data_IF_435217518770
#
_entry.id   IF_435217518770
#
_cell.length_a   1.000
_cell.length_b   1.000
_cell.length_c   1.000
_cell.angle_alpha   90.00
_cell.angle_beta   90.00
_cell.angle_gamma   90.00
#
_symmetry.space_group_name_H-M   'P 1'
#
loop_
_entity.id
_entity.type
_entity.pdbx_description
1 polymer ?
#
# COMPACT_ATOMS: atom_id res chain seq x y z
N UNK A 1 40.99 11.69 14.22
CA UNK A 1 40.23 12.37 13.95
C UNK A 1 38.70 11.35 13.11
N UNK A 2 39.51 10.82 12.33
CA UNK A 2 38.47 10.04 11.26
C UNK A 2 37.75 9.13 12.24
N UNK A 3 37.97 8.49 13.37
CA UNK A 3 37.13 7.65 14.45
C UNK A 3 35.73 8.59 15.06
N UNK A 4 36.01 9.80 15.45
CA UNK A 4 34.29 10.97 15.65
C UNK A 4 33.90 11.38 14.74
N UNK A 5 34.44 11.44 13.29
CA UNK A 5 33.48 11.60 12.28
C UNK A 5 32.94 10.76 11.62
N UNK A 6 33.18 9.18 12.10
CA UNK A 6 32.17 8.04 12.20
C UNK A 6 31.53 8.21 13.15
N UNK A 7 31.56 8.40 14.23
CA UNK A 7 30.04 8.41 15.22
C UNK A 7 29.04 9.48 15.25
N UNK A 8 29.56 10.75 14.65
CA UNK A 8 28.70 11.59 14.27
C UNK A 8 27.76 11.58 13.61
N UNK A 9 28.36 10.78 12.10
CA UNK A 9 27.80 10.54 11.07
C UNK A 9 26.95 9.37 11.40
N UNK A 10 27.50 8.45 11.93
CA UNK A 10 26.19 7.33 12.28
C UNK A 10 25.30 7.49 13.45
N UNK A 11 25.54 8.39 14.12
CA UNK A 11 24.26 9.25 15.36
C UNK A 11 23.66 9.92 14.38
N UNK A 12 23.73 10.62 13.92
CA UNK A 12 23.07 11.89 13.02
C UNK A 12 22.40 10.41 11.34
N UNK A 13 22.79 9.15 11.24
CA UNK A 13 22.10 8.47 10.43
C UNK A 13 20.81 7.63 10.96
N UNK A 14 21.94 7.50 12.11
CA UNK A 14 20.28 6.48 13.43
C UNK A 14 19.49 7.70 13.12
N UNK A 15 19.33 9.06 13.79
CA UNK A 15 18.62 10.06 13.85
C UNK A 15 17.77 10.36 12.85
N UNK A 16 18.47 10.49 11.66
CA UNK A 16 17.52 11.01 10.69
C UNK A 16 16.68 9.82 10.05
N UNK A 17 17.36 8.12 10.43
CA UNK A 17 16.52 7.12 10.09
C UNK A 17 14.84 7.52 10.81
N UNK A 18 15.24 8.01 12.19
CA UNK A 18 13.77 7.95 12.83
C UNK A 18 12.93 9.19 12.55
N UNK A 19 13.46 9.92 11.54
CA UNK A 19 12.61 11.23 11.03
C UNK A 19 12.01 11.13 9.56
N UNK A 20 12.69 10.51 9.25
CA UNK A 20 12.47 9.85 7.74
C UNK A 20 11.54 8.23 7.70
N UNK A 21 11.79 7.83 8.97
CA UNK A 21 11.14 6.04 8.29
C UNK A 21 9.71 6.25 9.32
N UNK A 22 8.96 7.66 9.32
CA UNK A 22 7.42 7.08 9.01
C UNK A 22 6.70 6.97 8.17
N UNK A 23 6.99 6.65 7.49
CA UNK A 23 6.73 6.69 5.93
C UNK A 23 6.78 5.08 5.79
N UNK A 24 6.41 4.18 6.11
CA UNK A 24 6.29 2.69 6.05
C UNK A 24 4.94 2.83 5.52
N UNK A 25 4.58 1.94 4.16
CA UNK A 25 2.80 1.82 4.36
C UNK A 25 2.36 1.46 4.82
N UNK A 26 2.95 0.82 6.17
CA UNK A 26 2.18 0.65 7.65
C UNK A 26 2.08 1.53 8.15
N UNK A 27 2.95 2.49 8.74
CA UNK A 27 2.76 3.58 9.59
C UNK A 27 1.95 4.65 8.57
N UNK A 28 1.70 4.82 7.43
CA UNK A 28 0.93 5.68 6.93
C UNK A 28 -0.44 5.12 7.01
N UNK A 29 -0.40 3.80 6.65
CA UNK A 29 -2.24 2.73 6.90
C UNK A 29 -2.45 2.94 8.98
N UNK A 30 -1.70 2.83 9.63
CA UNK A 30 -1.88 3.46 10.74
C UNK A 30 -2.41 4.70 11.05
N UNK A 31 -1.29 5.57 10.83
CA UNK A 31 -1.57 6.94 10.80
C UNK A 31 -3.03 7.04 10.18
N UNK A 32 -3.51 6.78 9.32
CA UNK A 32 -4.93 6.48 8.33
C UNK A 32 -5.93 6.26 9.42
N UNK A 33 -5.86 5.28 10.34
CA UNK A 33 -6.29 4.57 11.07
C UNK A 33 -6.73 5.63 12.43
N UNK A 34 -6.18 6.87 12.30
CA UNK A 34 -6.14 7.70 14.02
C UNK A 34 -6.09 6.92 15.24
N UNK A 35 -4.70 5.67 14.81
CA UNK A 35 -3.96 5.15 16.22
C UNK A 35 -4.02 6.60 17.22
N UNK A 36 -4.67 6.70 18.16
CA UNK A 36 -4.68 7.95 18.78
C UNK A 36 -4.07 6.84 20.63
N UNK A 37 -3.19 6.98 20.45
CA UNK A 37 -2.10 6.47 22.16
C UNK A 37 -1.94 5.20 22.00
N UNK A 38 -1.24 4.64 20.46
CA UNK A 38 -0.37 3.37 19.97
C UNK A 38 0.99 4.29 19.73
N UNK A 39 1.83 3.38 21.07
CA UNK A 39 3.66 4.02 20.83
C UNK A 39 3.93 3.08 19.72
N UNK A 40 4.46 4.11 18.24
CA UNK A 40 4.80 3.63 17.19
C UNK A 40 6.71 2.95 18.00
N UNK A 41 7.29 3.45 18.50
CA UNK A 41 8.55 2.76 19.19
C UNK A 41 8.72 1.59 19.75
N UNK A 42 7.42 0.73 19.75
CA UNK A 42 7.23 -0.51 20.18
C UNK A 42 7.01 -1.40 18.52
N UNK A 43 7.02 -0.75 17.90
CA UNK A 43 6.38 -1.32 16.63
C UNK A 43 7.77 -2.42 16.27
N UNK A 44 7.76 -3.74 15.89
CA UNK A 44 8.95 -4.78 15.79
C UNK A 44 8.57 -4.55 13.73
N UNK A 45 9.48 -3.60 13.46
CA UNK A 45 9.96 -3.79 11.63
C UNK A 45 10.34 -5.09 11.47
N UNK A 46 10.03 -5.47 10.19
CA UNK A 46 10.44 -7.13 9.66
C UNK A 46 11.53 -6.56 8.51
N UNK A 47 12.56 -6.90 8.61
CA UNK A 47 13.56 -6.39 7.43
C UNK A 47 13.69 -7.40 6.13
N UNK A 48 13.70 -7.44 5.06
CA UNK A 48 14.24 -8.16 3.91
C UNK A 48 15.83 -8.35 3.86
N UNK A 49 16.42 -8.86 3.50
CA UNK A 49 17.40 -9.34 2.86
C UNK A 49 18.38 -8.44 2.09
N UNK A 50 17.01 -7.65 1.25
CA UNK A 50 17.48 -6.22 0.16
C UNK A 50 17.79 -4.88 1.72
N UNK A 51 17.53 -5.31 2.60
CA UNK A 51 17.63 -3.94 3.62
C UNK A 51 16.48 -3.00 3.34
N UNK A 52 15.04 -3.73 3.10
CA UNK A 52 14.17 -2.98 3.10
C UNK A 52 12.95 -3.57 3.94
N UNK A 53 11.73 -2.61 4.20
CA UNK A 53 11.16 -3.16 5.54
C UNK A 53 9.79 -4.53 4.61
N UNK A 54 9.64 -5.50 5.01
CA UNK A 54 8.84 -6.80 4.48
C UNK A 54 7.24 -6.65 5.40
N UNK A 55 6.99 -5.47 4.31
CA UNK A 55 5.29 -5.29 5.16
C UNK A 55 4.50 -5.99 5.41
N UNK A 56 4.44 -6.65 4.85
CA UNK A 56 3.49 -8.22 4.98
C UNK A 56 3.81 -9.07 6.44
N UNK A 57 5.48 -9.10 6.96
CA UNK A 57 5.61 -9.68 7.71
C UNK A 57 5.48 -8.81 9.34
N UNK A 58 5.76 -7.50 9.11
CA UNK A 58 5.30 -6.53 9.89
C UNK A 58 3.90 -6.50 10.17
N UNK A 59 3.39 -6.10 9.03
CA UNK A 59 1.70 -6.39 9.58
C UNK A 59 0.97 -7.68 10.47
N UNK A 60 1.32 -8.61 10.09
CA UNK A 60 1.61 -10.33 10.62
C UNK A 60 2.30 -10.13 12.11
N UNK A 61 3.15 -9.32 12.42
CA UNK A 61 3.81 -9.33 13.98
C UNK A 61 3.00 -8.02 14.73
N UNK A 62 2.28 -7.04 13.90
CA UNK A 62 1.21 -6.24 14.27
C UNK A 62 0.30 -6.78 14.98
N UNK A 63 -0.54 -7.69 14.31
CA UNK A 63 -1.62 -8.15 14.63
C UNK A 63 -1.71 -9.31 15.44
N UNK A 64 -0.51 -9.29 15.75
CA UNK A 64 -0.33 -9.96 16.83
C UNK A 64 0.46 -9.52 18.32
N UNK A 65 0.36 -8.37 18.02
CA UNK A 65 0.80 -7.58 19.49
C UNK A 65 -0.42 -7.13 20.07
N UNK A 66 -0.22 -7.50 21.63
CA UNK A 66 -1.49 -7.15 22.20
C UNK A 66 -1.86 -6.17 22.70
N UNK A 67 -0.89 -4.86 22.52
CA UNK A 67 -1.16 -3.67 22.78
C UNK A 67 -2.02 -3.03 21.67
N UNK A 68 -2.19 -3.50 20.20
CA UNK A 68 -3.34 -3.42 19.29
C UNK A 68 -4.63 -3.39 20.22
N UNK A 69 -5.88 -2.40 19.67
CA UNK A 69 -7.06 -2.81 19.95
C UNK A 69 -7.76 -3.96 18.95
N UNK A 70 -8.62 -4.85 18.87
CA UNK A 70 -9.05 -5.79 18.50
C UNK A 70 -9.41 -5.25 17.16
N UNK A 71 -10.15 -3.84 16.95
CA UNK A 71 -10.45 -2.84 15.98
C UNK A 71 -9.26 -2.62 15.06
N UNK A 72 -8.37 -2.31 15.34
CA UNK A 72 -6.69 -1.76 14.33
C UNK A 72 -6.52 -3.18 14.01
N UNK A 73 -6.37 -4.32 14.79
CA UNK A 73 -6.04 -5.47 14.56
C UNK A 73 -6.56 -5.99 13.18
N UNK A 74 -7.85 -6.08 12.99
CA UNK A 74 -8.97 -6.18 12.09
C UNK A 74 -8.37 -5.27 10.87
N UNK A 75 -8.47 -3.88 10.95
CA UNK A 75 -8.49 -2.90 10.12
C UNK A 75 -7.15 -3.69 9.14
N UNK A 76 -5.90 -3.58 9.84
CA UNK A 76 -4.86 -3.58 10.01
C UNK A 76 -4.74 -5.22 8.80
N UNK A 77 -5.11 -6.25 9.20
CA UNK A 77 -5.65 -8.00 9.12
C UNK A 77 -6.35 -7.25 7.19
N UNK A 78 -7.36 -6.72 7.66
CA UNK A 78 -7.80 -6.44 5.89
C UNK A 78 -6.95 -5.34 5.03
N UNK A 79 -6.50 -4.22 5.64
CA UNK A 79 -5.09 -3.67 4.44
C UNK A 79 -4.31 -4.30 4.34
N UNK A 80 -3.06 -5.45 4.88
CA UNK A 80 -2.85 -6.21 4.31
C UNK A 80 -3.04 -7.81 3.86
N UNK A 81 -4.25 -7.90 3.25
CA UNK A 81 -5.24 -9.09 3.13
C UNK A 81 -4.50 -10.36 3.79
N UNK A 82 -4.74 -10.13 5.23
CA UNK A 82 -4.17 -11.57 5.93
C UNK A 82 -5.40 -12.12 6.23
N UNK A 83 -5.71 -12.86 5.12
CA UNK A 83 -6.81 -13.54 5.15
C UNK A 83 -7.15 -15.02 6.57
N UNK A 84 -5.82 -15.07 7.26
CA UNK A 84 -6.03 -16.46 8.41
C UNK A 84 -6.60 -15.39 9.52
N UNK A 85 -6.40 -14.13 9.61
CA UNK A 85 -6.32 -13.50 10.82
C UNK A 85 -7.85 -12.62 10.65
N UNK A 86 -8.37 -12.11 9.45
CA UNK A 86 -9.73 -11.75 9.30
C UNK A 86 -10.61 -12.17 10.16
N UNK A 87 -11.16 -13.18 9.45
CA UNK A 87 -12.66 -13.93 10.12
C UNK A 87 -12.32 -13.82 12.12
N UNK A 88 -10.90 -14.58 12.35
CA UNK A 88 -10.67 -14.49 13.66
C UNK A 88 -11.03 -13.24 14.50
N UNK A 89 -10.49 -11.69 13.83
CA UNK A 89 -10.49 -10.32 14.48
C UNK A 89 -12.25 -10.35 14.31
N UNK A 90 -12.56 -10.21 13.39
CA UNK A 90 -14.41 -10.09 12.83
C UNK A 90 -15.22 -10.72 14.15
N UNK A 91 -14.90 -11.71 14.34
CA UNK A 91 -15.48 -12.59 15.64
C UNK A 91 -15.03 -12.14 16.61
N UNK A 92 -14.08 -11.60 17.45
CA UNK A 92 -13.82 -11.01 18.54
C UNK A 92 -13.83 -9.45 18.25
N UNK A 93 -14.17 -8.72 17.60
CA UNK A 93 -14.94 -7.50 17.65
C UNK A 93 -16.04 -7.41 18.51
N UNK A 94 -16.00 -6.20 19.07
CA UNK A 94 -17.48 -6.07 19.78
C UNK A 94 -18.20 -5.29 18.69
N UNK A 95 -19.95 -5.63 19.16
CA UNK A 95 -20.76 -5.13 18.32
C UNK A 95 -20.89 -4.02 18.00
N UNK A 96 -20.56 -2.46 18.99
CA UNK A 96 -20.10 -1.21 18.91
C UNK A 96 -19.47 -0.98 17.66
N UNK A 97 -18.33 -1.62 17.70
CA UNK A 97 -17.12 -1.72 16.60
C UNK A 97 -17.72 -2.00 15.39
N UNK A 98 -18.42 -2.96 15.49
CA UNK A 98 -18.98 -3.55 14.02
C UNK A 98 -19.98 -2.64 13.73
N UNK A 99 -20.87 -1.81 14.07
CA UNK A 99 -21.42 -0.83 13.70
C UNK A 99 -20.84 0.42 13.20
N UNK A 100 -19.92 0.85 14.00
CA UNK A 100 -19.16 2.04 13.38
C UNK A 100 -18.05 1.39 12.04
N UNK A 101 -17.79 -0.01 11.76
CA UNK A 101 -17.70 -0.35 9.79
C UNK A 101 -18.40 -0.40 9.30
N UNK A 102 -19.83 -0.12 9.65
CA UNK A 102 -21.22 -0.19 8.65
C UNK A 102 -21.54 1.68 8.36
N UNK A 103 -20.91 2.09 9.20
CA UNK A 103 -21.48 3.35 8.75
C UNK A 103 -20.62 4.29 7.77
N UNK A 104 -19.09 3.75 7.35
CA UNK A 104 -18.34 4.18 6.32
C UNK A 104 -19.44 4.71 5.22
N UNK A 105 -19.20 6.14 4.84
CA UNK A 105 -20.03 6.63 3.63
C UNK A 105 -19.57 5.76 1.92
N UNK A 106 -20.35 5.53 1.28
CA UNK A 106 -20.50 4.40 0.21
C UNK A 106 -19.36 5.04 -0.44
N UNK A 107 -19.31 6.22 -0.54
CA UNK A 107 -17.94 6.86 -1.68
C UNK A 107 -16.78 6.45 -2.25
N UNK A 108 -16.26 5.86 -1.08
CA UNK A 108 -14.87 5.04 -1.23
C UNK A 108 -14.52 4.37 0.24
N UNK A 109 -15.48 2.98 0.07
CA UNK A 109 -15.33 2.11 0.40
C UNK A 109 -13.99 1.69 1.04
N UNK A 110 -13.10 1.55 2.53
CA UNK A 110 -11.83 0.91 2.57
C UNK A 110 -12.01 -0.46 2.47
N UNK A 111 -10.88 -1.30 2.62
CA UNK A 111 -10.76 -2.84 1.91
C UNK A 111 -11.70 -3.15 3.39
N UNK A 112 -11.42 -3.05 4.67
CA UNK A 112 -12.20 -3.31 5.71
C UNK A 112 -13.63 -3.50 5.93
N UNK A 113 -14.36 -2.48 5.00
CA UNK A 113 -15.58 -2.33 4.74
C UNK A 113 -16.01 -3.72 3.94
N UNK A 114 -15.45 -3.86 2.95
CA UNK A 114 -15.73 -4.92 1.34
C UNK A 114 -15.34 -6.41 2.10
N UNK A 115 -14.40 -6.55 3.22
CA UNK A 115 -13.82 -7.82 3.19
C UNK A 115 -15.31 -8.20 4.83
N UNK A 116 -15.89 -6.91 5.22
CA UNK A 116 -16.64 -7.40 6.09
C UNK A 116 -18.48 -8.17 5.22
N UNK A 117 -18.22 -7.40 4.42
CA UNK A 117 -19.57 -7.92 3.41
C UNK A 117 -19.61 -9.40 2.60
N UNK A 118 -18.05 -9.52 2.17
CA UNK A 118 -17.32 -10.73 1.40
C UNK A 118 -17.82 -12.07 2.50
N UNK A 119 -17.47 -11.57 4.09
CA UNK A 119 -17.94 -12.44 4.94
C UNK A 119 -19.08 -12.91 5.07
N UNK A 120 -19.95 -12.07 5.24
CA UNK A 120 -21.29 -11.98 5.68
C UNK A 120 -22.43 -12.48 4.01
N UNK A 121 -21.65 -12.72 3.21
CA UNK A 121 -21.95 -13.01 1.63
C UNK A 121 -22.87 -12.37 1.20
N UNK A 122 -23.13 -10.97 1.43
CA UNK A 122 -24.08 -9.76 1.47
C UNK A 122 -23.13 -8.91 -0.03
N UNK A 123 -23.54 -9.96 -0.91
CA UNK A 123 -23.00 -9.69 -2.43
C UNK A 123 -24.10 -7.85 -3.02
N UNK A 124 -24.92 -8.03 -2.67
CA UNK A 124 -25.55 -6.89 -3.22
C UNK A 124 -24.95 -5.45 -2.68
N UNK A 125 -24.54 -5.60 -1.27
CA UNK A 125 -23.99 -4.17 -0.62
C UNK A 125 -22.58 -3.63 -1.83
N UNK A 126 -21.92 -4.76 -1.95
CA UNK A 126 -20.72 -4.81 -2.76
C UNK A 126 -21.01 -4.23 -3.95
N UNK A 127 -22.33 -5.09 -5.12
CA UNK A 127 -22.54 -4.28 -5.99
C UNK A 127 -23.12 -2.76 -6.49
N UNK A 128 -23.71 -2.17 -5.19
CA UNK A 128 -23.23 -0.47 -5.69
C UNK A 128 -21.86 -0.07 -5.49
N UNK A 129 -21.22 -0.35 -4.68
CA UNK A 129 -19.64 0.23 -4.57
C UNK A 129 -18.66 -0.13 -5.82
N UNK A 130 -18.83 -1.76 -6.29
CA UNK A 130 -18.31 -1.89 -7.45
C UNK A 130 -18.74 -1.15 -8.88
N UNK A 131 -19.30 -0.19 -9.52
CA UNK A 131 -20.10 0.74 -10.10
C UNK A 131 -18.91 1.37 -10.35
N UNK A 132 -17.90 1.03 -11.00
CA UNK A 132 -17.95 2.56 -11.95
C UNK A 132 -17.97 3.49 -12.13
N UNK A 133 -17.59 4.47 -12.71
CA UNK A 133 -17.96 5.57 -13.26
C UNK A 133 -18.61 5.91 -14.86
N UNK A 134 -18.57 4.82 -15.18
CA UNK A 134 -19.10 4.39 -16.55
C UNK A 134 -20.37 3.62 -16.37
N UNK A 135 -21.26 3.19 -15.25
CA UNK A 135 -21.94 2.71 -14.72
C UNK A 135 -21.59 0.86 -14.38
N UNK A 136 -20.69 0.04 -14.93
CA UNK A 136 -20.02 -1.22 -15.30
C UNK A 136 -19.75 -1.86 -13.66
N UNK A 137 -19.83 -2.94 -13.74
CA UNK A 137 -19.63 -3.48 -12.74
C UNK A 137 -18.55 -3.66 -12.97
N UNK A 138 -17.71 -3.86 -11.88
CA UNK A 138 -16.00 -4.36 -11.55
C UNK A 138 -16.40 -5.92 -10.47
N UNK A 139 -15.43 -6.34 -10.50
CA UNK A 139 -15.60 -7.24 -9.50
C UNK A 139 -14.74 -6.90 -8.11
N UNK A 140 -15.16 -7.36 -7.05
CA UNK A 140 -14.14 -6.94 -5.72
C UNK A 140 -13.23 -7.29 -6.09
N UNK A 141 -11.98 -8.28 -6.44
CA UNK A 141 -11.10 -8.17 -6.74
C UNK A 141 -9.97 -6.96 -7.86
N UNK A 142 -10.80 -6.40 -8.96
CA UNK A 142 -10.71 -5.70 -9.86
C UNK A 142 -10.15 -4.08 -9.10
N UNK A 143 -12.09 -3.87 -8.58
CA UNK A 143 -11.88 -2.72 -7.55
C UNK A 143 -10.56 -2.73 -6.26
N UNK A 144 -10.66 -3.67 -5.53
CA UNK A 144 -9.51 -3.93 -4.71
C UNK A 144 -8.19 -3.54 -4.96
N UNK A 145 -7.92 -3.90 -5.78
CA UNK A 145 -6.39 -3.98 -6.94
C UNK A 145 -6.22 -2.31 -7.42
N UNK A 146 -7.42 -2.26 -7.85
CA UNK A 146 -7.15 -0.51 -8.43
C UNK A 146 -7.17 0.47 -7.19
N UNK A 147 -8.16 0.22 -5.89
CA UNK A 147 -7.86 0.77 -4.19
C UNK A 147 -6.41 0.76 -3.91
N UNK A 148 -5.89 -0.61 -3.56
CA UNK A 148 -4.67 -0.63 -2.80
C UNK A 148 -3.55 0.33 -3.93
N UNK A 149 -3.64 0.01 -5.22
CA UNK A 149 -2.57 0.65 -6.05
C UNK A 149 -3.09 1.95 -5.82
N UNK A 150 -4.19 3.04 -5.41
CA UNK A 150 -4.19 4.25 -5.30
C UNK A 150 -3.92 4.85 -4.19
N UNK A 151 -3.74 3.80 -2.89
CA UNK A 151 -3.34 4.21 -1.84
C UNK A 151 -2.05 3.86 -1.38
N UNK A 152 -1.31 3.36 -2.45
CA UNK A 152 0.16 3.39 -2.57
C UNK A 152 0.59 1.47 -1.83
N UNK A 153 -0.53 0.55 -1.34
CA UNK A 153 -0.22 -0.56 -0.86
C UNK A 153 -0.02 -1.85 -1.77
N UNK A 154 1.11 -1.67 -1.86
CA UNK A 154 1.97 -2.61 -3.24
C UNK A 154 1.55 -4.34 -2.69
N UNK A 155 1.34 -4.54 -1.38
CA UNK A 155 1.24 -5.45 -0.70
C UNK A 155 0.11 -6.18 -0.93
N UNK A 156 -1.05 -5.30 -1.17
CA UNK A 156 -2.93 -6.00 -1.23
C UNK A 156 -2.84 -5.87 -2.75
N UNK A 157 -1.96 -4.96 -3.66
CA UNK A 157 -1.94 -4.86 -4.94
C UNK A 157 -1.75 -5.95 -5.54
N UNK A 158 -0.35 -6.41 -4.93
CA UNK A 158 -0.41 -7.94 -5.56
C UNK A 158 -0.64 -9.03 -5.39
N UNK A 159 -1.79 -8.99 -4.18
CA UNK A 159 -2.35 -9.99 -3.83
C UNK A 159 -3.70 -10.17 -4.56
N UNK A 160 -4.25 -9.03 -5.08
CA UNK A 160 -5.47 -8.37 -5.33
C UNK A 160 -5.20 -8.56 -6.78
N UNK A 161 -4.03 -8.73 -7.68
CA UNK A 161 -3.72 -8.79 -9.12
C UNK A 161 -3.51 -10.17 -9.45
N UNK A 162 -3.09 -11.35 -8.37
CA UNK A 162 -2.92 -12.33 -8.86
C UNK A 162 -4.61 -12.96 -8.44
N UNK A 163 -5.59 -12.56 -7.98
CA UNK A 163 -6.45 -12.81 -8.19
C UNK A 163 -7.92 -12.68 -9.53
N UNK A 164 -7.26 -11.83 -10.23
CA UNK A 164 -7.79 -11.02 -11.73
C UNK A 164 -7.85 -11.91 -12.77
N UNK A 165 -8.75 -11.67 -13.51
CA UNK A 165 -8.68 -12.28 -14.80
C UNK A 165 -7.77 -11.67 -15.50
N UNK A 166 -7.92 -12.46 -17.02
CA UNK A 166 -6.76 -11.63 -18.19
C UNK A 166 -7.69 -10.34 -18.65
N UNK A 167 -8.62 -10.49 -18.87
CA UNK A 167 -9.52 -9.52 -18.85
C UNK A 167 -9.76 -7.90 -18.01
N UNK A 168 -9.23 -8.34 -16.20
CA UNK A 168 -9.26 -7.44 -15.89
C UNK A 168 -8.15 -6.78 -15.66
N UNK A 169 -7.44 -7.66 -15.73
CA UNK A 169 -5.60 -6.78 -15.59
C UNK A 169 -5.73 -6.07 -17.18
N UNK A 170 -5.50 -6.63 -18.20
CA UNK A 170 -5.90 -5.57 -18.86
C UNK A 170 -6.45 -4.14 -19.11
N UNK A 171 -8.01 -4.25 -18.44
CA UNK A 171 -8.51 -3.41 -18.01
C UNK A 171 -7.90 -2.56 -17.91
N UNK A 172 -7.62 -2.75 -15.98
CA UNK A 172 -7.40 -2.16 -15.04
C UNK A 172 -5.59 -1.58 -15.22
N UNK A 173 -4.82 -2.27 -15.70
CA UNK A 173 -3.43 -2.34 -15.10
C UNK A 173 -3.11 -0.50 -15.78
N UNK A 174 -2.87 -0.36 -16.99
CA UNK A 174 -2.35 0.64 -17.44
C UNK A 174 -3.36 2.14 -16.98
N UNK A 175 -4.81 1.85 -16.99
CA UNK A 175 -5.53 2.79 -16.53
C UNK A 175 -5.53 3.23 -14.93
N UNK A 176 -4.94 2.15 -14.27
CA UNK A 176 -4.73 2.61 -12.48
C UNK A 176 -3.64 3.02 -12.77
N UNK A 177 -2.68 2.60 -13.56
CA UNK A 177 -0.99 3.26 -13.26
C UNK A 177 -1.05 4.79 -13.52
N UNK A 178 -1.90 5.12 -14.85
CA UNK A 178 -2.30 6.23 -15.18
C UNK A 178 -2.85 7.25 -14.06
N UNK A 179 -3.60 6.82 -13.40
CA UNK A 179 -4.46 7.18 -11.83
C UNK A 179 -3.38 7.53 -11.26
N UNK A 180 -2.46 6.71 -10.86
CA UNK A 180 -1.22 7.00 -9.84
C UNK A 180 0.07 8.23 -10.04
N UNK A 181 0.23 7.72 -11.42
CA UNK A 181 1.27 8.97 -12.27
C UNK A 181 0.39 10.50 -12.01
N UNK A 182 -1.10 10.44 -12.07
CA UNK A 182 -1.71 11.88 -12.39
C UNK A 182 -1.74 12.59 -10.73
N UNK A 183 -2.00 11.53 -9.45
CA UNK A 183 -2.04 11.72 -8.04
C UNK A 183 -0.52 12.52 -7.84
N UNK A 184 -0.56 13.89 -7.70
CA UNK A 184 0.51 14.38 -6.92
C UNK A 184 0.64 14.40 -5.56
N UNK A 185 -0.33 14.47 -5.26
CA UNK A 185 -0.79 13.91 -3.13
C UNK A 185 0.31 12.82 -2.78
N UNK A 186 -0.11 11.62 -3.57
CA UNK A 186 0.70 10.27 -3.24
C UNK A 186 1.68 10.55 -3.54
N UNK A 187 2.55 11.52 -5.14
CA UNK A 187 3.75 11.57 -5.09
C UNK A 187 4.62 12.20 -4.20
N UNK A 188 4.23 13.22 -3.33
CA UNK A 188 4.48 14.13 -2.28
C UNK A 188 5.14 13.72 -1.30
N UNK A 189 3.61 12.85 -0.73
CA UNK A 189 3.57 12.25 0.70
C UNK A 189 4.27 10.78 1.06
N UNK A 190 4.62 9.65 -0.18
CA UNK A 190 5.10 8.62 -0.25
C UNK A 190 6.19 8.36 -1.31
N UNK A 191 6.57 8.89 -1.39
CA UNK A 191 8.07 9.32 -2.68
C UNK A 191 8.61 7.70 -3.21
N UNK A 192 9.17 7.33 -1.47
CA UNK A 192 9.49 6.11 -1.64
C UNK A 192 8.75 4.92 -2.20
N UNK A 193 7.54 5.15 -1.48
CA UNK A 193 6.67 3.23 -0.97
C UNK A 193 6.03 3.80 -2.57
N UNK A 194 6.13 4.78 -3.49
CA UNK A 194 5.23 4.97 -4.76
C UNK A 194 6.36 4.44 -6.05
N UNK A 195 7.89 5.03 -6.18
CA UNK A 195 8.63 4.03 -6.73
C UNK A 195 8.74 2.38 -6.75
N UNK A 196 8.06 1.94 -5.47
CA UNK A 196 8.18 0.49 -5.06
C UNK A 196 6.64 -0.31 -6.06
N UNK A 197 6.66 0.72 -5.84
CA UNK A 197 4.73 0.20 -6.72
C UNK A 197 4.34 0.50 -7.84
N UNK A 198 5.33 1.47 -8.52
CA UNK A 198 5.29 1.62 -9.68
C UNK A 198 6.03 0.93 -11.03
N UNK A 199 7.29 0.57 -10.03
CA UNK A 199 8.23 -0.66 -10.67
C UNK A 199 7.55 -1.72 -10.70
N UNK A 200 6.79 -1.96 -9.77
CA UNK A 200 5.90 -3.26 -9.84
C UNK A 200 4.95 -3.16 -10.72
N UNK A 201 4.08 -2.65 -10.73
CA UNK A 201 3.04 -2.32 -11.96
C UNK A 201 3.29 -1.90 -13.63
N UNK A 202 4.73 -1.57 -13.69
CA UNK A 202 5.72 -1.53 -15.08
C UNK A 202 5.92 -2.91 -15.17
N UNK A 203 6.77 -3.84 -14.23
CA UNK A 203 6.98 -4.99 -14.25
C UNK A 203 5.75 -5.81 -14.78
N UNK A 204 4.85 -5.64 -14.48
CA UNK A 204 3.33 -6.45 -14.97
C UNK A 204 3.04 -5.96 -16.48
N UNK A 205 3.76 -5.46 -17.12
CA UNK A 205 3.13 -4.41 -18.72
C UNK A 205 4.11 -5.24 -19.45
N UNK A 206 3.90 -5.13 -20.75
CA UNK A 206 4.05 -5.50 -22.01
C UNK A 206 5.07 -4.35 -22.53
N UNK A 207 6.32 -4.70 -23.13
CA UNK A 207 7.27 -3.26 -23.66
C UNK A 207 6.19 -2.40 -24.31
N UNK A 208 5.35 -2.74 -25.02
CA UNK A 208 4.43 -2.02 -25.32
C UNK A 208 3.98 -0.88 -24.74
N UNK A 209 3.07 -1.55 -23.60
CA UNK A 209 2.19 -0.39 -22.77
C UNK A 209 3.45 0.15 -21.69
N UNK A 210 4.41 -0.38 -21.83
CA UNK A 210 5.96 0.50 -20.57
C UNK A 210 5.77 1.24 -21.25
N UNK A 211 5.96 1.35 -23.06
CA UNK A 211 6.67 2.43 -23.27
C UNK A 211 5.15 3.80 -23.69
N UNK A 212 4.05 3.25 -24.06
CA UNK A 212 3.21 3.94 -24.12
C UNK A 212 2.55 4.91 -22.76
N UNK A 213 3.09 4.10 -21.58
CA UNK A 213 3.17 4.80 -20.24
C UNK A 213 4.25 5.67 -19.96
N UNK A 214 5.31 5.62 -20.66
CA UNK A 214 6.38 6.23 -20.58
C UNK A 214 6.34 7.67 -21.08
N UNK A 215 5.93 7.46 -22.73
CA UNK A 215 5.43 8.48 -23.58
C UNK A 215 4.12 9.15 -23.24
N UNK A 216 3.31 8.91 -22.76
CA UNK A 216 2.14 9.79 -22.19
C UNK A 216 2.49 11.10 -21.05
N UNK A 217 3.53 9.71 -19.74
CA UNK A 217 3.74 10.43 -18.29
C UNK A 217 5.07 10.79 -18.48
N UNK A 218 6.42 11.03 -19.51
CA UNK A 218 7.45 11.05 -19.54
C UNK A 218 8.43 11.61 -18.07
N UNK A 219 7.99 12.55 -17.50
CA UNK A 219 8.23 13.65 -16.66
C UNK A 219 7.62 12.65 -14.84
N UNK A 220 6.37 12.47 -15.20
CA UNK A 220 5.90 11.57 -13.89
C UNK A 220 6.77 10.49 -13.58
N UNK A 221 7.08 9.78 -14.62
CA UNK A 221 7.70 8.30 -14.80
C UNK A 221 9.25 8.74 -14.08
N UNK A 222 9.42 9.90 -14.74
CA UNK A 222 11.30 9.84 -14.14
C UNK A 222 11.41 10.56 -13.22
N UNK A 223 10.89 11.50 -12.56
CA UNK A 223 10.64 11.68 -11.49
C UNK A 223 10.56 10.43 -10.49
N UNK A 224 10.00 9.53 -10.52
CA UNK A 224 10.43 8.14 -9.45
C UNK A 224 11.29 7.92 -9.84
N UNK A 225 12.20 7.94 -10.34
CA UNK A 225 13.57 7.00 -11.22
C UNK A 225 14.55 7.67 -9.87
N UNK A 226 14.15 9.68 -10.04
CA UNK A 226 15.36 10.10 -9.19
C UNK A 226 15.38 10.32 -7.24
N UNK A 227 14.77 9.14 -7.34
CA UNK A 227 14.54 9.21 -5.55
C UNK A 227 15.40 7.77 -5.18
N UNK A 228 16.65 7.80 -4.71
CA UNK A 228 17.41 7.30 -3.61
C UNK A 228 17.29 5.81 -3.65
N UNK A 229 16.56 4.47 -4.48
CA UNK A 229 16.75 3.36 -4.28
C UNK A 229 17.37 3.13 -5.54
N UNK A 230 17.00 4.13 -7.11
CA UNK A 230 17.92 3.36 -8.14
C UNK A 230 18.51 4.58 -8.82
N UNK A 231 18.62 5.20 -7.73
CA UNK A 231 19.59 6.58 -8.51
C UNK A 231 21.16 6.21 -9.25
N UNK A 232 21.60 5.10 -8.58
CA UNK A 232 22.81 4.36 -8.97
C UNK A 232 22.73 3.22 -10.27
N UNK A 233 21.01 3.24 -10.96
CA UNK A 233 21.24 1.93 -11.34
C UNK A 233 20.73 2.63 -12.60
N UNK A 234 20.10 4.21 -12.59
CA UNK A 234 19.68 5.07 -13.32
C UNK A 234 20.67 5.85 -14.08
N UNK A 235 22.12 6.15 -13.09
CA UNK A 235 23.41 7.03 -13.36
C UNK A 235 24.18 6.03 -14.17
N UNK A 236 23.95 4.81 -13.73
CA UNK A 236 24.78 3.66 -14.95
C UNK A 236 24.20 3.66 -16.30
N UNK A 237 23.01 3.20 -16.22
CA UNK A 237 21.69 3.32 -17.33
C UNK A 237 22.40 4.94 -18.17
N UNK A 238 22.78 5.78 -17.76
CA UNK A 238 22.54 7.26 -18.26
C UNK A 238 24.35 7.33 -18.63
N UNK A 239 25.15 6.49 -18.39
CA UNK A 239 26.62 6.84 -18.28
C UNK A 239 27.18 7.45 -17.63
N UNK A 240 26.13 8.25 -16.47
CA UNK A 240 27.04 8.73 -15.52
C UNK A 240 27.71 8.92 -14.46
N UNK A 241 28.55 7.54 -14.44
CA UNK A 241 29.06 6.56 -13.50
C UNK A 241 29.31 5.30 -14.00
#
# INVERSE_FOLDING_TARGET
>A
MEKQLKCVLLLSLKEMAVVLWNDSDILVSISKFRLYGFNTEKIKLCWTTAGTIDCRKTAEELVCCDELNVLHRYAISCSYCLFAYIPLFWEELPEDDKELLYEETPTCPALHFCWLHTLKGEQTKLDHLLRTEDGNLTTFNQWAFEDSVENGNKTAAEYFFLKLTHEEREASLIRTTHSVLANTKLRILLEKIFSDLLCYLLSLMTPEQQMETIETRPIDVLLCFFYLSWQDLFMENAGLI
#
